data_IF_672848828935
#
_entry.id   IF_672848828935
#
_cell.length_a   1.000
_cell.length_b   1.000
_cell.length_c   1.000
_cell.angle_alpha   90.00
_cell.angle_beta   90.00
_cell.angle_gamma   90.00
#
_symmetry.space_group_name_H-M   'P 1'
#
loop_
_entity.id
_entity.type
_entity.pdbx_description
1 polymer ?
#
# COMPACT_ATOMS: atom_id res chain seq x y z
N UNK A 1 -1.02 -7.31 -15.38
CA UNK A 1 0.42 -7.91 -14.70
C UNK A 1 0.87 -8.59 -13.75
N UNK A 2 0.18 -8.03 -12.76
CA UNK A 2 0.01 -8.32 -11.12
C UNK A 2 -0.43 -9.61 -11.14
N UNK A 3 -1.25 -10.32 -11.24
CA UNK A 3 -2.01 -11.61 -11.79
C UNK A 3 -0.87 -12.41 -12.59
N UNK A 4 0.16 -12.07 -13.39
CA UNK A 4 0.83 -12.90 -14.14
C UNK A 4 2.03 -13.17 -13.11
N UNK A 5 2.33 -11.95 -12.57
CA UNK A 5 3.96 -12.32 -11.34
C UNK A 5 3.29 -13.07 -10.21
N UNK A 6 2.27 -12.93 -9.95
CA UNK A 6 2.01 -14.03 -9.05
C UNK A 6 2.18 -15.57 -9.72
N UNK A 7 1.28 -16.12 -10.64
CA UNK A 7 1.42 -17.01 -11.39
C UNK A 7 2.58 -17.73 -11.73
N UNK A 8 3.70 -16.93 -11.93
CA UNK A 8 5.31 -17.19 -12.13
C UNK A 8 5.84 -17.55 -10.96
N UNK A 9 5.09 -16.85 -10.18
CA UNK A 9 5.82 -17.02 -8.97
C UNK A 9 5.61 -17.96 -8.20
N UNK A 10 4.36 -19.15 -7.96
CA UNK A 10 3.68 -19.69 -7.29
C UNK A 10 3.59 -20.93 -8.04
N UNK A 11 3.89 -20.54 -9.47
CA UNK A 11 3.52 -21.91 -10.57
C UNK A 11 1.64 -22.39 -10.28
N UNK A 12 0.94 -21.19 -10.60
CA UNK A 12 -0.11 -21.55 -10.64
C UNK A 12 -1.28 -22.56 -11.63
N UNK A 13 -0.34 -22.01 -12.76
CA UNK A 13 -0.64 -22.73 -14.29
C UNK A 13 0.44 -22.82 -14.68
N UNK A 14 1.79 -23.83 -14.60
CA UNK A 14 3.00 -24.16 -15.13
C UNK A 14 3.75 -24.42 -14.33
N UNK A 15 5.01 -24.94 -14.72
CA UNK A 15 6.19 -24.58 -14.14
C UNK A 15 6.89 -23.54 -13.73
N UNK A 16 7.22 -23.07 -12.52
CA UNK A 16 8.15 -22.07 -11.95
C UNK A 16 9.07 -21.45 -12.64
N UNK A 17 8.71 -20.01 -12.72
CA UNK A 17 9.88 -19.01 -13.24
C UNK A 17 10.33 -18.22 -12.40
N UNK A 18 10.80 -18.21 -11.16
CA UNK A 18 11.23 -17.05 -10.52
C UNK A 18 11.97 -16.11 -11.50
N UNK A 19 12.76 -16.19 -12.28
CA UNK A 19 13.60 -15.22 -12.75
C UNK A 19 13.00 -14.09 -13.41
N UNK A 20 11.93 -14.83 -14.26
CA UNK A 20 10.82 -13.73 -15.19
C UNK A 20 9.95 -13.21 -13.79
N UNK A 21 9.52 -13.74 -12.89
CA UNK A 21 8.70 -13.39 -11.66
C UNK A 21 9.20 -12.15 -11.37
N UNK A 22 10.47 -12.04 -10.82
CA UNK A 22 11.48 -10.97 -10.54
C UNK A 22 11.61 -9.78 -11.61
N UNK A 23 11.27 -9.81 -12.92
CA UNK A 23 11.73 -8.93 -13.88
C UNK A 23 10.59 -8.26 -13.76
N UNK A 24 9.38 -8.87 -13.88
CA UNK A 24 7.64 -8.40 -13.67
C UNK A 24 7.64 -7.80 -12.68
N UNK A 25 8.05 -8.26 -11.49
CA UNK A 25 7.95 -7.60 -10.23
C UNK A 25 8.94 -6.22 -10.10
N UNK A 26 9.78 -6.55 -10.53
CA UNK A 26 10.72 -5.13 -10.97
C UNK A 26 10.10 -4.24 -11.41
N UNK A 27 9.32 -4.23 -12.81
CA UNK A 27 8.62 -3.74 -13.70
C UNK A 27 7.55 -2.77 -13.05
N UNK A 28 6.60 -3.80 -12.98
CA UNK A 28 5.63 -3.01 -11.78
C UNK A 28 5.81 -2.33 -10.48
N UNK A 29 6.44 -2.76 -9.91
CA UNK A 29 7.76 -1.82 -8.68
C UNK A 29 8.13 -0.49 -8.95
N UNK A 30 8.06 -0.62 -10.33
CA UNK A 30 8.72 0.88 -11.09
C UNK A 30 7.39 1.93 -11.80
N UNK A 31 6.77 0.92 -12.12
CA UNK A 31 5.38 1.71 -12.26
C UNK A 31 4.17 2.04 -11.31
N UNK A 32 4.64 1.51 -10.81
CA UNK A 32 4.09 2.34 -8.67
C UNK A 32 2.69 0.58 -8.45
N UNK A 33 2.72 -0.47 -8.49
CA UNK A 33 2.10 -1.37 -8.11
C UNK A 33 2.65 -1.33 -6.29
N UNK A 34 1.56 -1.26 -5.60
CA UNK A 34 2.18 -1.67 -4.14
C UNK A 34 2.67 -3.08 -3.52
N UNK A 35 1.91 -3.78 -4.67
CA UNK A 35 1.52 -5.12 -4.10
C UNK A 35 3.33 -5.66 -4.66
N UNK A 36 3.67 -5.28 -5.97
CA UNK A 36 4.90 -5.64 -6.17
C UNK A 36 6.00 -4.92 -5.24
N UNK A 37 6.13 -3.68 -4.67
CA UNK A 37 6.58 -3.36 -3.56
C UNK A 37 6.50 -3.83 -2.08
N UNK A 38 5.69 -4.45 -2.00
CA UNK A 38 5.18 -4.96 -0.87
C UNK A 38 6.53 -6.45 -0.54
N UNK A 39 6.34 -6.79 -1.90
CA UNK A 39 6.93 -8.24 -1.96
C UNK A 39 8.63 -8.00 -1.70
N UNK A 40 9.37 -6.89 -2.08
CA UNK A 40 10.23 -6.05 -1.25
C UNK A 40 10.46 -6.42 -0.05
N UNK A 41 9.42 -5.60 0.67
CA UNK A 41 9.56 -5.15 2.40
C UNK A 41 9.21 -7.17 2.63
N UNK A 42 8.51 -7.63 2.66
CA UNK A 42 8.35 -9.02 3.33
C UNK A 42 9.36 -9.93 3.20
N UNK A 43 9.76 -9.90 1.71
CA UNK A 43 10.38 -10.80 0.65
C UNK A 43 10.12 -12.52 0.60
N UNK A 44 10.51 -13.09 -0.66
CA UNK A 44 9.95 -13.91 -0.98
C UNK A 44 11.05 -14.92 -1.40
N UNK A 45 10.90 -16.76 -1.60
CA UNK A 45 11.96 -16.95 -3.34
C UNK A 45 12.49 -16.24 -4.09
N UNK A 46 11.79 -15.37 -4.89
CA UNK A 46 12.32 -14.69 -5.85
C UNK A 46 13.13 -13.21 -5.49
N UNK A 47 12.57 -12.49 -4.32
CA UNK A 47 13.46 -11.42 -4.22
C UNK A 47 13.53 -11.54 -2.26
N UNK A 48 14.85 -11.75 -1.53
CA UNK A 48 15.39 -11.21 -0.96
C UNK A 48 14.37 -9.79 -0.49
N UNK A 49 13.76 -10.55 1.73
CA UNK A 49 13.51 -8.63 2.24
C UNK A 49 15.03 -7.52 2.00
N UNK A 50 14.42 -6.27 1.65
CA UNK A 50 15.29 -5.78 1.57
C UNK A 50 14.19 -4.12 1.74
N UNK A 51 14.34 -3.70 3.07
CA UNK A 51 13.64 -2.83 3.60
C UNK A 51 13.80 -1.20 2.58
N UNK A 52 15.34 -1.06 2.41
CA UNK A 52 15.81 0.23 2.05
C UNK A 52 14.78 0.39 0.27
N UNK A 53 14.72 -0.91 -0.61
CA UNK A 53 14.22 -0.47 -1.84
C UNK A 53 12.97 -1.10 -1.78
N UNK A 54 12.18 -1.23 -0.84
CA UNK A 54 10.98 -1.32 -0.50
C UNK A 54 10.33 0.29 -0.57
N UNK A 55 11.03 0.87 0.14
CA UNK A 55 11.15 1.94 1.09
C UNK A 55 10.51 3.31 -0.50
N UNK A 56 11.76 2.84 -1.16
CA UNK A 56 12.36 3.89 -2.35
C UNK A 56 11.06 3.95 -3.57
N UNK A 57 10.82 2.47 -3.46
CA UNK A 57 9.74 2.44 -4.70
C UNK A 57 8.06 2.49 -4.07
N UNK A 58 7.64 2.42 -2.71
CA UNK A 58 6.89 3.21 -1.94
C UNK A 58 6.57 4.59 -2.07
N UNK A 59 7.81 5.12 -1.84
CA UNK A 59 7.66 6.33 -1.96
C UNK A 59 7.46 7.08 -3.77
N UNK A 60 8.03 6.47 -4.89
CA UNK A 60 7.84 6.96 -5.98
C UNK A 60 6.79 6.04 -6.06
N UNK A 61 5.75 5.29 -5.48
CA UNK A 61 4.18 4.96 -6.16
C UNK A 61 3.87 6.44 -5.33
N UNK A 62 3.62 6.35 -4.11
CA UNK A 62 2.75 7.59 -3.13
C UNK A 62 2.95 9.00 -4.38
N UNK A 63 4.56 8.92 -5.12
CA UNK A 63 4.24 10.52 -5.95
C UNK A 63 3.88 10.36 -7.03
N UNK A 64 3.68 9.29 -7.70
CA UNK A 64 3.33 8.64 -9.09
C UNK A 64 1.52 8.80 -9.27
N UNK A 65 1.05 7.96 -8.41
CA UNK A 65 0.01 7.32 -8.30
C UNK A 65 -1.16 7.23 -7.44
N UNK A 66 -0.81 8.42 -5.92
CA UNK A 66 -1.48 8.89 -5.49
C UNK A 66 -2.14 7.22 -5.01
N UNK A 67 -1.22 6.05 -5.04
CA UNK A 67 -2.28 5.11 -4.69
C UNK A 67 -2.24 5.34 -2.49
N UNK A 68 -3.55 5.02 -2.23
CA UNK A 68 -3.13 5.35 -0.75
C UNK A 68 -2.64 4.00 0.01
N UNK A 69 -2.77 2.53 -0.82
CA UNK A 69 -2.16 1.23 0.06
C UNK A 69 -0.43 1.78 0.25
N UNK A 70 -0.15 2.34 -1.23
CA UNK A 70 1.45 2.69 -0.97
C UNK A 70 1.72 3.77 -0.04
N UNK A 71 1.12 4.50 -0.18
CA UNK A 71 1.30 5.74 1.32
C UNK A 71 0.75 5.20 2.99
N UNK A 72 -0.02 4.06 2.82
CA UNK A 72 -0.08 3.33 3.72
C UNK A 72 1.13 2.41 4.40
N UNK A 73 1.32 1.42 3.77
CA UNK A 73 2.83 1.41 3.95
C UNK A 73 3.99 2.07 4.23
N UNK A 74 4.08 3.00 3.56
CA UNK A 74 5.33 3.93 3.60
C UNK A 74 5.30 4.66 4.95
N UNK A 75 4.41 4.99 5.76
CA UNK A 75 3.68 4.88 7.03
C UNK A 75 3.98 3.72 7.82
N UNK A 76 3.35 3.05 7.56
CA UNK A 76 4.01 1.49 8.42
C UNK A 76 5.19 1.46 8.72
N UNK A 77 6.28 1.82 7.04
CA UNK A 77 7.80 1.55 7.41
C UNK A 77 8.24 2.58 8.31
N UNK A 78 7.43 3.95 8.50
CA UNK A 78 7.88 4.76 9.66
C UNK A 78 8.00 4.94 10.63
N UNK A 79 6.63 4.00 11.30
CA UNK A 79 5.94 3.07 12.52
C UNK A 79 7.23 2.44 12.97
N UNK A 80 7.58 1.38 12.44
CA UNK A 80 8.46 0.48 12.64
C UNK A 80 9.81 0.52 12.34
N UNK A 81 10.10 1.37 11.93
CA UNK A 81 11.99 1.79 11.13
C UNK A 81 12.20 1.02 10.25
N UNK A 82 11.37 0.80 9.58
CA UNK A 82 11.56 -0.66 8.21
C UNK A 82 12.26 0.28 7.59
N UNK A 83 14.27 0.03 7.13
CA UNK A 83 15.06 1.11 6.27
C UNK A 83 14.61 2.54 6.04
N UNK A 84 14.31 3.31 7.21
CA UNK A 84 14.13 4.42 7.81
C UNK A 84 14.62 4.69 9.08
N UNK A 85 14.13 5.94 9.34
CA UNK A 85 14.18 6.47 11.14
C UNK A 85 13.55 6.18 11.28
N UNK A 86 12.95 5.52 12.51
CA UNK A 86 11.64 5.50 13.36
C UNK A 86 11.09 6.78 13.93
N UNK A 87 9.98 7.27 13.13
CA UNK A 87 8.55 8.54 13.22
C UNK A 87 7.62 8.51 13.29
N UNK A 88 6.77 8.14 15.35
CA UNK A 88 5.74 7.85 15.48
C UNK A 88 4.79 8.82 14.74
N UNK A 89 5.56 10.45 14.63
CA UNK A 89 5.09 11.61 14.07
C UNK A 89 4.55 11.97 12.68
N UNK A 90 5.76 11.72 12.11
CA UNK A 90 5.88 11.63 11.27
C UNK A 90 4.54 10.37 9.82
N UNK A 91 4.46 8.77 11.05
CA UNK A 91 3.70 8.18 10.13
C UNK A 91 2.53 8.09 10.32
N UNK A 92 2.05 8.81 11.58
CA UNK A 92 0.50 9.80 11.72
C UNK A 92 0.04 10.48 10.69
N UNK A 93 0.87 11.66 10.25
CA UNK A 93 0.75 12.29 9.22
C UNK A 93 0.78 11.98 8.13
N UNK A 94 1.11 10.57 7.79
CA UNK A 94 1.25 10.05 6.02
C UNK A 94 0.20 8.98 6.23
N UNK A 95 -0.35 8.20 7.87
CA UNK A 95 -1.85 7.67 7.40
C UNK A 95 -2.94 8.85 7.51
N UNK A 96 -3.02 9.85 7.35
CA UNK A 96 -3.79 10.68 7.80
C UNK A 96 -3.90 11.19 6.24
N UNK A 97 -2.90 11.55 5.76
CA UNK A 97 -2.72 11.68 4.21
C UNK A 97 -3.12 10.45 3.42
N UNK A 98 -2.89 9.12 4.01
CA UNK A 98 -3.78 7.97 2.60
C UNK A 98 -5.14 7.45 3.17
N UNK A 99 -5.69 8.59 4.26
CA UNK A 99 -7.24 8.04 4.54
C UNK A 99 -8.07 9.05 3.85
N UNK A 100 -7.33 10.72 3.66
CA UNK A 100 -8.17 11.33 3.02
C UNK A 100 -8.06 10.70 1.83
N UNK A 101 -6.94 10.80 0.95
CA UNK A 101 -7.14 9.85 -0.49
C UNK A 101 -7.79 9.15 -0.70
N UNK A 102 -7.91 8.03 0.47
CA UNK A 102 -9.25 6.97 0.42
C UNK A 102 -10.74 7.97 0.23
N UNK A 103 -10.88 8.67 1.11
CA UNK A 103 -11.88 9.46 1.55
C UNK A 103 -12.70 10.40 0.32
N UNK A 104 -11.40 10.89 -0.73
CA UNK A 104 -11.76 11.63 -1.72
C UNK A 104 -12.21 10.62 -3.01
N UNK A 105 -11.45 9.16 -3.05
CA UNK A 105 -11.79 8.75 -4.11
C UNK A 105 -12.88 8.23 -3.78
N UNK A 106 -13.43 7.85 -2.60
CA UNK A 106 -15.11 7.27 -2.33
C UNK A 106 -15.85 8.12 -2.70
N UNK A 107 -15.57 9.93 -2.55
CA UNK A 107 -16.18 10.46 -2.63
C UNK A 107 -16.50 10.86 -3.93
N UNK A 108 -15.46 10.79 -5.09
CA UNK A 108 -15.21 11.21 -6.06
C UNK A 108 -16.51 9.98 -7.08
N UNK A 109 -16.22 8.12 -6.26
CA UNK A 109 -16.52 7.36 -6.95
C UNK A 109 -18.22 7.28 -6.73
N UNK A 110 -18.42 7.62 -5.55
CA UNK A 110 -19.78 7.51 -4.96
C UNK A 110 -20.70 9.43 -6.06
N UNK A 111 -19.77 10.69 -5.83
CA UNK A 111 -20.48 11.13 -7.02
C UNK A 111 -20.64 10.91 -8.83
N UNK A 112 -19.65 9.95 -8.65
CA UNK A 112 -19.93 8.77 -10.17
C UNK A 112 -21.08 8.19 -10.47
N UNK A 113 -21.18 7.43 -9.30
CA UNK A 113 -22.00 6.38 -9.02
C UNK A 113 -23.42 6.71 -8.48
N UNK A 114 -23.77 8.15 -8.08
CA UNK A 114 -25.06 8.83 -8.08
C UNK A 114 -25.44 9.62 -9.20
N UNK A 115 -24.71 9.44 -10.28
CA UNK A 115 -24.95 9.95 -12.14
C UNK A 115 -24.94 8.13 -12.41
N UNK A 116 -25.00 7.71 -12.08
CA UNK A 116 -25.37 6.44 -12.55
C UNK A 116 -26.32 5.39 -12.32
N UNK A 117 -26.63 5.18 -11.11
CA UNK A 117 -27.32 4.43 -10.11
C UNK A 117 -27.26 5.17 -9.02
N UNK A 118 -29.00 4.79 -8.19
CA UNK A 118 -29.16 5.16 -6.65
C UNK A 118 -29.40 3.73 -6.09
N UNK A 119 -27.87 2.97 -5.80
CA UNK A 119 -28.96 2.35 -5.17
C UNK A 119 -27.21 1.79 -4.35
N UNK A 120 -27.43 1.78 -2.92
CA UNK A 120 -26.57 2.38 -2.03
C UNK A 120 -25.81 0.71 -1.35
N UNK A 121 -24.95 0.93 -0.29
CA UNK A 121 -24.22 0.32 0.59
C UNK A 121 -23.12 -0.92 0.22
N UNK A 122 -22.23 -0.27 0.80
CA UNK A 122 -21.14 -1.01 0.78
C UNK A 122 -19.68 -0.64 1.93
N UNK A 123 -19.15 1.14 1.58
CA UNK A 123 -17.79 1.20 1.57
C UNK A 123 -17.39 2.28 2.57
N UNK A 124 -18.23 2.53 3.67
CA UNK A 124 -18.07 3.45 4.93
C UNK A 124 -17.04 1.95 5.79
N UNK A 125 -17.07 1.19 5.93
CA UNK A 125 -16.14 0.30 6.64
C UNK A 125 -14.85 0.57 6.76
N UNK A 126 -14.34 0.86 5.36
CA UNK A 126 -12.78 0.92 5.55
C UNK A 126 -11.94 2.45 6.43
N UNK A 127 -12.88 3.11 5.97
CA UNK A 127 -13.14 4.69 6.41
C UNK A 127 -13.09 4.61 8.02
N UNK A 128 -14.15 4.15 8.54
CA UNK A 128 -14.00 4.01 10.01
C UNK A 128 -13.13 3.10 10.89
N UNK A 129 -12.90 2.08 10.02
CA UNK A 129 -12.08 1.06 10.81
C UNK A 129 -10.33 1.91 11.03
N UNK A 130 -9.99 2.91 10.21
CA UNK A 130 -9.06 4.13 10.16
C UNK A 130 -9.18 4.82 10.90
N UNK A 131 -10.21 5.25 11.03
CA UNK A 131 -10.77 6.79 12.25
C UNK A 131 -10.49 6.13 13.26
N UNK A 132 -11.02 5.10 13.69
CA UNK A 132 -10.88 4.35 14.99
C UNK A 132 -9.19 3.91 15.53
N UNK A 133 -8.68 3.04 14.47
CA UNK A 133 -7.41 2.75 14.99
C UNK A 133 -6.62 4.44 15.07
N UNK A 134 -6.85 4.99 14.17
CA UNK A 134 -5.80 6.61 14.64
C UNK A 134 -5.97 6.94 15.68
N UNK A 135 -7.83 7.40 16.35
CA UNK A 135 -7.68 7.32 17.75
C UNK A 135 -6.98 6.73 18.70
N UNK A 136 -6.86 5.43 18.75
CA UNK A 136 -5.89 4.28 19.42
C UNK A 136 -4.77 5.01 19.52
N UNK A 137 -3.77 5.54 18.40
CA UNK A 137 -2.32 5.77 17.97
C UNK A 137 -2.32 7.26 18.57
N UNK A 138 -3.02 7.89 18.61
CA UNK A 138 -3.22 9.61 19.33
C UNK A 138 -2.66 9.42 21.03
N UNK A 139 -3.41 8.18 21.54
CA UNK A 139 -3.23 8.20 22.88
C UNK A 139 -1.55 7.78 23.32
N UNK A 140 -0.86 6.84 22.40
CA UNK A 140 -0.10 6.41 22.03
C UNK A 140 1.13 7.63 22.38
N UNK A 141 1.00 8.42 21.56
CA UNK A 141 1.85 9.38 21.10
C UNK A 141 2.18 10.42 22.47
N UNK A 142 0.74 10.63 23.44
CA UNK A 142 0.56 11.59 24.55
C UNK A 142 1.21 10.38 25.73
N UNK A 143 1.68 9.71 25.64
CA UNK A 143 2.31 8.62 26.60
C UNK A 143 3.48 8.49 26.28
N UNK A 144 4.44 8.76 25.59
CA UNK A 144 5.39 8.59 25.18
C UNK A 144 6.79 9.44 25.01
#
# INVERSE_FOLDING_TARGET
MEKMADALLFGNFGMQNITAAIQLYELLAKEGSYKAQNMYLEGNDAAPQNNATAFKYFSMAANKSGQPLAIYYLAEMYATGAGVLRSCRTAVEIHNMSANHLAEEEELMDRKRCKKNATGGGTKKFKMVWDKKAGELELDLENA
#
